data_IF_281989240973
#
_entry.id   IF_281989240973
#
_cell.length_a   1.000
_cell.length_b   1.000
_cell.length_c   1.000
_cell.angle_alpha   90.00
_cell.angle_beta   90.00
_cell.angle_gamma   90.00
#
_symmetry.space_group_name_H-M   'P 1'
#
loop_
_entity.id
_entity.type
_entity.pdbx_description
1 polymer ?
#
# COMPACT_ATOMS: atom_id res chain seq x y z
N UNK A 1 -3.15 -35.09 46.44
CA UNK A 1 -4.33 -34.52 45.04
C UNK A 1 -4.32 -33.29 45.00
N UNK A 2 -3.14 -32.75 44.04
CA UNK A 2 -2.63 -31.08 43.77
C UNK A 2 -3.35 -31.03 42.42
N UNK A 3 -4.37 -30.55 42.17
CA UNK A 3 -5.00 -30.18 40.22
C UNK A 3 -3.95 -29.52 40.10
N UNK A 4 -3.57 -29.81 39.05
CA UNK A 4 -2.64 -28.13 38.15
C UNK A 4 -4.09 -27.51 37.26
N UNK A 5 -4.01 -26.49 37.86
CA UNK A 5 -4.37 -25.59 36.60
C UNK A 5 -3.91 -25.17 35.78
N UNK A 6 -4.14 -25.68 34.48
CA UNK A 6 -4.02 -25.66 33.71
C UNK A 6 -4.31 -24.20 32.79
N UNK A 7 -3.10 -23.60 32.58
CA UNK A 7 -3.27 -21.69 32.28
C UNK A 7 -3.53 -22.01 31.11
N UNK A 8 -4.78 -21.66 30.99
CA UNK A 8 -5.33 -21.25 29.33
C UNK A 8 -4.34 -20.49 29.10
N UNK A 9 -4.26 -20.45 27.81
CA UNK A 9 -3.78 -19.06 26.90
C UNK A 9 -4.81 -18.57 26.29
N UNK A 10 -4.59 -16.89 26.40
CA UNK A 10 -5.65 -16.81 25.57
C UNK A 10 -5.65 -16.53 23.90
N UNK A 11 -7.00 -17.13 23.31
CA UNK A 11 -7.32 -17.16 22.09
C UNK A 11 -6.78 -16.10 21.69
N UNK A 12 -5.52 -16.37 20.83
CA UNK A 12 -5.86 -15.19 19.61
C UNK A 12 -6.48 -14.50 19.08
N UNK A 13 -7.01 -13.50 18.50
CA UNK A 13 -8.37 -12.97 18.24
C UNK A 13 -8.48 -13.10 16.45
N UNK A 14 -9.18 -14.09 16.15
CA UNK A 14 -9.20 -14.94 14.80
C UNK A 14 -9.18 -13.70 13.62
N UNK A 15 -9.69 -14.31 12.56
CA UNK A 15 -9.82 -13.92 10.76
C UNK A 15 -9.18 -12.53 10.81
N UNK A 16 -9.97 -11.42 11.50
CA UNK A 16 -9.52 -10.10 11.86
C UNK A 16 -8.72 -9.34 11.99
N UNK A 17 -7.95 -10.48 13.15
CA UNK A 17 -6.83 -9.89 13.81
C UNK A 17 -5.94 -10.19 13.23
N UNK A 18 -5.63 -10.99 12.43
CA UNK A 18 -4.19 -10.94 11.00
C UNK A 18 -4.47 -10.04 9.88
N UNK A 19 -5.71 -9.56 9.42
CA UNK A 19 -5.66 -8.43 8.78
C UNK A 19 -5.40 -6.97 9.19
N UNK A 20 -5.99 -6.96 10.41
CA UNK A 20 -5.07 -5.97 11.25
C UNK A 20 -3.60 -5.63 11.78
N UNK A 21 -2.94 -6.45 11.74
CA UNK A 21 -1.39 -6.71 12.32
C UNK A 21 -1.24 -6.40 10.38
N UNK A 22 -1.85 -6.62 9.33
CA UNK A 22 -1.07 -6.45 8.16
C UNK A 22 -1.00 -4.51 7.99
N UNK A 23 -1.61 -3.98 8.26
CA UNK A 23 -1.57 -2.59 9.08
C UNK A 23 -0.77 -2.12 9.61
N UNK A 24 -0.25 -2.77 10.59
CA UNK A 24 0.76 -2.60 11.59
C UNK A 24 1.85 -3.09 11.73
N UNK A 25 2.43 -3.84 10.43
CA UNK A 25 3.75 -4.89 10.34
C UNK A 25 5.21 -4.21 10.15
N UNK A 26 4.69 -3.22 9.76
CA UNK A 26 6.02 -2.14 9.50
C UNK A 26 5.69 -0.95 9.94
N UNK A 27 5.32 -0.50 10.80
CA UNK A 27 5.32 1.21 11.61
C UNK A 27 6.63 1.29 11.91
N UNK A 28 7.58 0.58 12.47
CA UNK A 28 9.01 0.68 12.72
C UNK A 28 9.54 1.03 11.18
N UNK A 29 9.46 1.51 9.92
CA UNK A 29 10.14 1.87 9.15
C UNK A 29 9.77 3.77 9.38
N UNK A 30 8.45 3.77 9.82
CA UNK A 30 7.77 5.26 9.93
C UNK A 30 8.99 5.61 11.23
N UNK A 31 9.13 5.15 11.66
CA UNK A 31 10.27 5.20 13.24
C UNK A 31 11.79 5.08 12.93
N UNK A 32 12.20 4.83 11.86
CA UNK A 32 13.48 5.21 11.49
C UNK A 32 14.42 4.00 12.16
N UNK A 33 13.63 2.84 12.73
CA UNK A 33 14.09 1.78 13.45
C UNK A 33 14.27 1.00 11.99
N UNK A 34 15.40 -0.24 12.66
CA UNK A 34 15.15 -1.52 11.71
C UNK A 34 14.44 -2.57 12.79
N UNK A 35 13.63 -3.40 12.01
CA UNK A 35 12.99 -4.97 12.51
C UNK A 35 13.74 -5.07 13.66
N UNK A 36 14.55 -5.32 13.72
CA UNK A 36 15.34 -6.26 14.79
C UNK A 36 15.14 -5.42 16.18
N UNK A 37 15.28 -4.18 16.23
CA UNK A 37 15.01 -2.96 17.10
C UNK A 37 13.97 -2.43 17.13
N UNK A 38 12.67 -2.70 16.85
CA UNK A 38 11.57 -2.06 16.54
C UNK A 38 10.66 -2.44 17.84
N UNK A 39 10.21 -1.32 18.03
CA UNK A 39 8.77 -1.47 19.23
C UNK A 39 8.09 -2.26 18.74
N UNK A 40 7.82 -3.11 20.08
CA UNK A 40 6.44 -4.57 19.76
C UNK A 40 5.43 -3.37 20.15
N UNK A 41 5.23 -2.16 20.46
CA UNK A 41 4.10 -1.43 21.08
C UNK A 41 4.66 -0.30 20.51
N UNK A 42 3.32 0.80 19.95
CA UNK A 42 3.39 1.94 19.60
C UNK A 42 2.12 2.29 19.88
N UNK A 43 1.76 3.81 20.98
CA UNK A 43 0.63 4.11 21.33
C UNK A 43 -0.26 3.29 22.05
N UNK A 44 0.06 2.25 22.46
CA UNK A 44 -1.04 1.40 23.37
C UNK A 44 -1.11 0.63 22.26
N UNK A 45 -0.58 0.06 21.10
CA UNK A 45 -0.88 -0.75 20.35
C UNK A 45 -0.08 -1.63 19.78
N UNK A 46 -0.08 -2.88 19.60
CA UNK A 46 0.83 -4.26 19.33
C UNK A 46 1.06 -3.86 17.91
N UNK A 47 2.30 -3.73 17.21
CA UNK A 47 2.83 -3.20 15.86
C UNK A 47 4.07 -4.66 15.67
N UNK A 48 4.24 -4.33 14.67
CA UNK A 48 5.76 -4.77 13.93
C UNK A 48 5.14 -6.41 14.12
N UNK A 49 4.22 -7.34 14.02
CA UNK A 49 3.52 -8.69 14.16
C UNK A 49 3.64 -9.08 12.90
N UNK A 50 4.48 -10.39 12.52
CA UNK A 50 4.20 -10.86 11.39
C UNK A 50 3.21 -11.49 10.48
N UNK A 51 3.45 -10.76 9.29
CA UNK A 51 1.94 -11.25 8.70
C UNK A 51 1.90 -12.71 8.03
N UNK A 52 0.91 -13.31 8.06
CA UNK A 52 0.85 -14.80 7.88
C UNK A 52 0.93 -14.88 6.23
N UNK A 53 1.01 -16.68 5.97
CA UNK A 53 0.33 -16.62 4.47
C UNK A 53 1.32 -16.15 3.23
N UNK A 54 2.88 -15.70 3.93
CA UNK A 54 3.57 -14.66 2.89
C UNK A 54 3.84 -13.63 2.40
N UNK A 55 2.22 -13.20 2.50
CA UNK A 55 2.02 -11.60 2.05
C UNK A 55 2.63 -10.58 2.12
N UNK A 56 3.40 -10.76 3.09
CA UNK A 56 4.79 -9.49 3.35
C UNK A 56 5.92 -9.64 2.26
N UNK A 57 6.43 -10.47 2.28
CA UNK A 57 7.32 -11.23 1.08
C UNK A 57 6.76 -11.20 -0.56
N UNK A 58 6.07 -11.60 -0.67
CA UNK A 58 5.22 -11.43 -1.87
C UNK A 58 4.91 -9.97 -2.56
N UNK A 59 4.61 -9.05 -1.50
CA UNK A 59 4.08 -8.04 -1.82
C UNK A 59 5.63 -7.03 -1.81
N UNK A 60 6.42 -7.50 -0.95
CA UNK A 60 7.90 -7.34 -1.59
C UNK A 60 8.55 -6.99 -2.31
N UNK A 61 8.12 -8.20 -3.18
CA UNK A 61 8.64 -9.01 -4.43
C UNK A 61 8.00 -8.22 -5.53
N UNK A 62 6.89 -7.88 -5.21
CA UNK A 62 6.45 -7.15 -6.34
C UNK A 62 6.86 -5.32 -6.67
N UNK A 63 7.33 -5.42 -5.67
CA UNK A 63 8.44 -3.68 -5.46
C UNK A 63 10.08 -3.94 -5.99
N UNK A 64 10.82 -4.61 -5.46
CA UNK A 64 11.97 -5.07 -5.20
C UNK A 64 12.70 -6.41 -5.29
N UNK A 65 14.09 -6.63 -6.39
CA UNK A 65 13.86 -7.63 -6.25
C UNK A 65 14.57 -8.40 -5.79
N UNK A 66 14.35 -10.11 -5.97
CA UNK A 66 14.46 -10.79 -4.98
C UNK A 66 16.44 -11.34 -4.57
N UNK A 67 16.67 -11.50 -3.67
CA UNK A 67 17.72 -11.66 -2.96
C UNK A 67 18.10 -10.50 -2.26
N UNK A 68 19.47 -10.41 -1.93
CA UNK A 68 20.74 -9.12 -1.37
C UNK A 68 19.99 -7.71 -1.94
N UNK A 69 19.51 -7.02 -0.85
CA UNK A 69 19.18 -5.63 -2.14
C UNK A 69 20.39 -4.95 -2.46
N UNK A 70 20.31 -4.39 -3.48
CA UNK A 70 21.69 -3.28 -3.88
C UNK A 70 21.32 -1.97 -4.12
N UNK A 71 22.21 -1.01 -3.41
CA UNK A 71 21.34 0.40 -3.22
C UNK A 71 21.46 0.96 -4.89
N UNK A 72 20.30 1.28 -4.89
CA UNK A 72 19.71 1.47 -6.58
C UNK A 72 20.05 3.19 -6.53
N UNK A 73 20.49 3.95 -5.13
CA UNK A 73 20.51 5.71 -5.11
C UNK A 73 21.64 5.64 -4.32
N UNK A 74 22.94 5.82 -4.87
CA UNK A 74 24.08 6.09 -4.16
C UNK A 74 24.37 7.47 -3.13
N UNK A 75 24.08 7.20 -2.09
CA UNK A 75 24.25 7.78 -0.48
C UNK A 75 22.67 8.80 -0.03
N UNK A 76 21.80 7.71 -0.83
CA UNK A 76 20.36 7.66 -0.06
C UNK A 76 20.40 6.38 1.25
N UNK A 77 20.44 7.37 2.41
CA UNK A 77 20.28 6.31 3.10
C UNK A 77 19.18 6.79 4.09
N UNK A 78 18.20 7.75 3.77
CA UNK A 78 17.19 8.18 4.48
C UNK A 78 15.84 6.97 4.21
N UNK A 79 15.60 6.85 5.26
CA UNK A 79 13.80 6.32 5.20
C UNK A 79 12.72 7.33 4.16
N UNK A 80 13.10 8.45 4.49
CA UNK A 80 12.66 9.77 3.12
C UNK A 80 12.43 8.94 1.84
N UNK A 81 11.09 8.98 1.07
CA UNK A 81 11.11 8.89 -0.32
C UNK A 81 11.45 9.95 -1.25
N UNK A 82 12.18 9.15 -2.17
CA UNK A 82 12.47 10.30 -3.95
C UNK A 82 11.08 9.96 -4.51
N UNK A 83 10.71 10.92 -4.99
CA UNK A 83 9.56 10.83 -6.01
C UNK A 83 10.27 10.89 -7.36
N UNK A 84 9.67 9.76 -7.94
CA UNK A 84 9.89 10.18 -9.98
C UNK A 84 9.70 11.43 -10.28
N UNK A 85 8.47 12.50 -10.26
CA UNK A 85 8.09 13.43 -10.83
C UNK A 85 8.92 14.54 -10.36
N UNK A 86 9.36 14.47 -9.23
CA UNK A 86 10.35 15.98 -9.12
C UNK A 86 11.85 15.27 -8.87
N UNK A 87 11.95 13.92 -8.65
CA UNK A 87 13.45 13.58 -8.21
C UNK A 87 13.91 13.93 -6.75
N UNK A 88 13.43 14.68 -6.33
CA UNK A 88 13.73 15.21 -4.84
C UNK A 88 13.03 14.19 -3.81
N UNK A 89 13.40 14.20 -2.45
CA UNK A 89 13.07 13.72 -1.22
C UNK A 89 11.82 14.44 -0.75
N UNK A 90 10.64 13.87 -0.80
CA UNK A 90 9.57 14.16 -0.59
C UNK A 90 9.04 14.58 0.79
N UNK A 91 9.96 14.21 2.04
CA UNK A 91 9.80 14.43 3.12
C UNK A 91 10.92 15.77 3.67
N UNK A 92 11.07 16.87 4.38
CA UNK A 92 12.40 17.50 4.68
C UNK A 92 12.80 15.92 6.29
N UNK A 93 14.11 16.61 6.54
CA UNK A 93 14.92 15.61 7.45
C UNK A 93 13.90 15.91 8.68
N UNK A 94 13.22 16.60 9.22
CA UNK A 94 12.99 17.64 10.24
C UNK A 94 11.17 16.23 10.28
N UNK A 95 10.48 15.67 9.49
CA UNK A 95 9.53 14.95 9.82
C UNK A 95 9.76 13.73 9.32
N UNK A 96 11.38 12.90 9.31
CA UNK A 96 12.01 11.69 9.57
C UNK A 96 12.60 11.43 11.05
N UNK A 97 12.63 10.35 11.70
CA UNK A 97 11.13 9.95 11.76
C UNK A 97 9.81 10.65 11.37
N UNK A 98 8.81 9.96 11.59
CA UNK A 98 7.46 10.63 11.72
C UNK A 98 7.43 11.29 13.00
N UNK A 99 6.55 11.94 13.38
CA UNK A 99 5.87 12.28 14.86
C UNK A 99 4.77 11.05 15.44
N UNK A 100 5.15 11.09 16.51
CA UNK A 100 4.24 9.95 17.18
C UNK A 100 3.04 10.08 16.92
N UNK A 101 1.93 11.15 17.36
CA UNK A 101 1.12 11.46 16.98
C UNK A 101 0.63 11.24 15.24
N UNK A 102 1.36 11.53 14.25
CA UNK A 102 1.06 11.14 13.20
C UNK A 102 1.13 9.29 12.76
N UNK A 103 1.56 8.86 13.84
CA UNK A 103 1.84 7.45 14.04
C UNK A 103 0.88 6.86 14.66
N UNK A 104 0.11 7.43 15.64
CA UNK A 104 -0.94 7.13 16.20
C UNK A 104 -2.28 7.15 15.67
N UNK A 105 -1.85 7.93 14.69
CA UNK A 105 -3.13 8.41 13.72
C UNK A 105 -3.29 7.19 12.26
N UNK A 106 -2.36 6.91 12.10
CA UNK A 106 -1.99 5.52 11.36
C UNK A 106 -2.47 4.26 11.90
N UNK A 107 -1.87 3.81 13.31
CA UNK A 107 -2.33 2.46 14.01
C UNK A 107 -3.74 2.76 14.31
N UNK A 108 -4.08 4.03 14.89
CA UNK A 108 -5.46 3.91 15.13
C UNK A 108 -5.93 3.25 16.75
N UNK A 109 -5.80 3.50 17.96
CA UNK A 109 -5.81 2.92 19.38
C UNK A 109 -7.25 2.55 18.87
N UNK A 110 -7.16 1.11 19.92
CA UNK A 110 -8.34 0.41 20.49
C UNK A 110 -9.26 -0.06 18.80
N UNK A 111 -8.22 0.56 17.67
CA UNK A 111 -9.18 0.26 16.20
C UNK A 111 -8.90 -1.31 16.02
N UNK A 112 -10.11 -1.88 15.49
CA UNK A 112 -10.36 -3.57 15.01
C UNK A 112 -11.13 -3.48 13.38
N UNK A 113 -11.67 -2.60 13.21
CA UNK A 113 -12.25 -2.06 12.18
C UNK A 113 -11.65 -1.89 10.84
N UNK A 114 -11.23 -3.07 9.70
CA UNK A 114 -10.63 -3.23 8.64
C UNK A 114 -10.68 -1.88 7.88
N UNK A 115 -12.25 -1.68 7.33
CA UNK A 115 -12.55 -0.74 6.89
C UNK A 115 -11.70 0.61 6.95
N UNK A 116 -11.97 1.24 8.49
CA UNK A 116 -11.09 2.09 8.78
C UNK A 116 -9.92 2.09 8.77
N UNK A 117 -8.83 1.20 9.03
CA UNK A 117 -7.68 0.76 9.07
C UNK A 117 -7.29 0.89 7.41
N UNK A 118 -7.74 0.26 6.53
CA UNK A 118 -7.58 0.08 5.54
C UNK A 118 -7.80 1.41 4.84
N UNK A 119 -8.93 2.54 5.33
CA UNK A 119 -9.19 3.88 4.07
C UNK A 119 -7.63 4.95 5.00
N UNK A 120 -7.68 4.61 6.37
CA UNK A 120 -6.68 5.48 7.11
C UNK A 120 -5.73 5.09 5.93
N UNK A 121 -4.74 4.16 6.13
CA UNK A 121 -3.66 4.01 5.00
C UNK A 121 -3.63 4.50 4.03
N UNK A 122 -5.11 3.96 3.34
CA UNK A 122 -5.10 4.11 1.52
C UNK A 122 -5.09 6.16 1.22
N UNK A 123 -5.76 6.83 2.38
CA UNK A 123 -5.94 8.29 2.55
C UNK A 123 -4.33 9.14 2.99
N UNK A 124 -3.55 8.33 3.46
CA UNK A 124 -2.39 8.71 4.51
C UNK A 124 -1.11 9.42 3.62
N UNK A 125 -1.02 10.54 3.58
CA UNK A 125 0.08 11.65 3.49
C UNK A 125 1.25 11.22 4.05
N UNK A 126 1.13 10.83 5.39
CA UNK A 126 2.26 10.10 6.18
C UNK A 126 3.03 9.32 5.71
N UNK A 127 2.41 8.19 5.96
CA UNK A 127 2.86 7.18 5.11
C UNK A 127 3.07 7.07 3.53
N UNK A 128 2.91 7.69 2.97
CA UNK A 128 3.48 7.89 1.37
C UNK A 128 5.06 8.63 1.42
N UNK A 129 5.72 9.60 2.43
CA UNK A 129 6.66 10.05 2.31
C UNK A 129 7.90 9.38 2.56
N UNK A 130 7.38 7.49 3.14
CA UNK A 130 8.13 6.80 3.61
C UNK A 130 8.39 5.76 2.60
N UNK A 131 9.85 5.71 2.30
CA UNK A 131 10.16 4.14 1.67
C UNK A 131 9.88 3.08 2.11
N UNK A 132 9.48 1.72 1.37
CA UNK A 132 9.28 0.29 1.79
C UNK A 132 11.09 -0.15 2.95
N UNK A 133 11.97 0.58 1.69
CA UNK A 133 13.37 0.04 1.87
C UNK A 133 14.39 0.70 1.29
N UNK A 134 15.35 1.57 2.51
CA UNK A 134 16.81 2.17 1.69
C UNK A 134 17.04 1.94 0.63
N UNK A 135 17.17 0.67 0.42
CA UNK A 135 18.08 0.60 -0.61
C UNK A 135 16.97 0.82 -2.53
N UNK A 136 15.82 1.27 -2.32
CA UNK A 136 14.91 1.23 -2.82
C UNK A 136 14.09 2.26 -2.94
N UNK A 137 15.00 3.75 -3.10
CA UNK A 137 13.95 5.14 -2.61
C UNK A 137 12.79 5.36 -2.91
N UNK A 138 12.36 5.16 -3.85
CA UNK A 138 11.48 5.16 -4.54
C UNK A 138 10.09 4.17 -4.24
N UNK A 139 10.46 3.27 -3.89
CA UNK A 139 9.46 2.76 -2.88
C UNK A 139 8.60 3.24 -2.41
N UNK A 140 7.63 2.57 -1.93
CA UNK A 140 6.54 3.42 -0.78
C UNK A 140 5.94 2.32 0.01
N UNK A 141 6.23 3.12 1.52
CA UNK A 141 5.47 1.82 2.61
C UNK A 141 4.41 2.39 2.85
N UNK A 142 3.37 3.39 2.16
CA UNK A 142 1.95 3.15 2.28
C UNK A 142 1.78 1.96 0.92
N UNK A 143 1.96 1.98 0.02
CA UNK A 143 1.56 1.29 -1.11
C UNK A 143 2.27 -0.66 -1.01
N UNK A 144 3.80 -0.76 -0.11
CA UNK A 144 3.87 -1.97 0.32
C UNK A 144 2.28 -2.42 0.87
N UNK A 145 2.48 -1.29 2.54
CA UNK A 145 1.45 -2.16 2.85
C UNK A 145 -0.28 -2.48 2.81
N UNK A 146 -0.43 -1.65 1.44
CA UNK A 146 -1.76 -1.82 1.21
C UNK A 146 -1.65 -2.78 0.36
N UNK A 147 -0.76 -3.31 -0.39
CA UNK A 147 -0.48 -4.47 -1.13
C UNK A 147 -0.11 -5.61 -0.27
N UNK A 148 0.13 -5.68 0.85
CA UNK A 148 0.01 -6.80 1.85
C UNK A 148 -0.71 -6.93 2.30
N UNK A 149 -1.97 -6.31 2.94
CA UNK A 149 -3.48 -6.45 2.78
C UNK A 149 -4.15 -7.19 2.19
N UNK A 150 -3.93 -6.59 0.60
CA UNK A 150 -4.68 -7.26 -0.50
C UNK A 150 -3.85 -8.65 -0.53
N UNK A 151 -3.00 -8.76 -0.67
CA UNK A 151 -2.59 -10.37 -0.98
C UNK A 151 -3.07 -11.20 0.64
N UNK A 152 -2.90 -10.75 1.58
CA UNK A 152 -3.38 -11.20 2.71
C UNK A 152 -4.93 -11.67 2.41
N UNK A 153 -5.74 -10.80 2.21
CA UNK A 153 -6.93 -10.92 2.51
C UNK A 153 -7.23 -11.79 1.43
N UNK A 154 -6.71 -12.21 0.00
CA UNK A 154 -6.85 -12.91 -0.91
C UNK A 154 -6.60 -14.58 -0.80
N UNK A 155 -5.39 -14.55 -0.51
CA UNK A 155 -4.91 -15.78 0.04
C UNK A 155 -5.78 -16.62 1.44
N UNK A 156 -6.60 -15.64 2.48
CA UNK A 156 -7.45 -16.15 2.97
C UNK A 156 -8.93 -16.40 2.85
N UNK A 157 -9.02 -15.44 1.56
CA UNK A 157 -10.10 -16.15 0.74
C UNK A 157 -9.84 -17.07 -0.43
N UNK A 158 -9.06 -18.12 -0.30
CA UNK A 158 -8.49 -19.29 -0.79
C UNK A 158 -7.80 -19.28 -1.82
N UNK A 159 -7.29 -18.16 -2.67
CA UNK A 159 -6.95 -17.37 -4.04
C UNK A 159 -5.28 -17.84 -3.94
N UNK A 160 -4.47 -18.67 -4.16
CA UNK A 160 -3.37 -18.29 -4.59
C UNK A 160 -2.72 -16.83 -5.58
N UNK A 161 -1.71 -16.72 -5.44
CA UNK A 161 -1.10 -15.83 -6.34
C UNK A 161 -1.40 -15.35 -7.96
N UNK A 162 -0.92 -16.62 -8.54
CA UNK A 162 -1.33 -16.85 -9.92
C UNK A 162 -3.23 -16.54 -10.39
N UNK A 163 -4.04 -17.06 -9.07
CA UNK A 163 -5.27 -16.36 -9.03
C UNK A 163 -5.50 -14.89 -9.65
N UNK A 164 -4.81 -14.25 -9.08
CA UNK A 164 -4.89 -12.79 -8.81
C UNK A 164 -5.30 -11.81 -9.96
N UNK A 165 -5.84 -10.94 -9.88
CA UNK A 165 -5.61 -9.69 -10.64
C UNK A 165 -5.57 -8.36 -10.83
N UNK A 166 -5.16 -7.35 -11.22
CA UNK A 166 -5.50 -5.63 -11.21
C UNK A 166 -6.68 -5.64 -12.09
N UNK A 167 -7.31 -4.94 -11.06
CA UNK A 167 -8.45 -4.21 -11.58
C UNK A 167 -7.95 -2.59 -11.19
N UNK A 168 -8.62 -2.07 -12.56
CA UNK A 168 -8.28 -0.36 -13.03
C UNK A 168 -9.64 0.19 -13.44
N UNK A 169 -10.32 1.29 -12.60
CA UNK A 169 -11.17 1.55 -12.98
C UNK A 169 -11.56 2.86 -12.54
N UNK A 170 -12.30 4.17 -13.26
CA UNK A 170 -12.33 5.19 -13.13
C UNK A 170 -13.51 5.28 -12.15
N UNK A 171 -13.09 6.04 -11.01
CA UNK A 171 -14.03 6.26 -10.05
C UNK A 171 -15.31 7.28 -10.96
N UNK A 172 -16.74 7.15 -10.79
CA UNK A 172 -17.94 7.40 -11.25
C UNK A 172 -18.13 9.18 -10.63
N UNK A 173 -17.86 8.92 -9.35
CA UNK A 173 -17.53 9.99 -8.60
C UNK A 173 -16.58 10.34 -8.59
N UNK A 174 -16.42 12.04 -9.01
CA UNK A 174 -15.10 13.05 -8.48
C UNK A 174 -14.55 12.52 -7.35
N UNK A 175 -13.57 12.26 -7.08
CA UNK A 175 -13.54 12.05 -5.60
C UNK A 175 -13.73 13.85 -4.94
N UNK A 176 -14.03 13.49 -3.96
CA UNK A 176 -14.30 14.46 -3.14
C UNK A 176 -13.17 15.69 -3.06
N UNK A 177 -13.51 16.86 -2.64
CA UNK A 177 -12.50 17.67 -2.95
C UNK A 177 -10.76 17.45 -1.40
N UNK A 178 -10.13 18.32 -2.20
CA UNK A 178 -9.00 17.83 -0.89
C UNK A 178 -9.95 18.25 0.62
N UNK A 179 -9.35 17.15 1.35
CA UNK A 179 -9.70 17.56 2.95
C UNK A 179 -10.71 16.52 2.86
N UNK A 180 -12.10 15.48 1.94
CA UNK A 180 -12.79 14.37 2.71
C UNK A 180 -12.04 13.31 3.28
N UNK A 181 -10.81 12.82 2.65
CA UNK A 181 -10.13 11.77 3.48
C UNK A 181 -10.64 10.54 4.25
N UNK A 182 -10.24 9.93 4.70
CA UNK A 182 -10.93 8.89 5.66
C UNK A 182 -12.36 8.88 5.40
N UNK A 183 -13.16 9.60 5.61
CA UNK A 183 -14.66 9.78 5.81
C UNK A 183 -15.43 9.34 4.23
N UNK A 184 -14.37 9.82 3.30
CA UNK A 184 -15.11 9.64 1.90
C UNK A 184 -14.45 8.49 1.87
N UNK A 185 -13.26 7.95 1.59
CA UNK A 185 -12.72 6.70 1.38
C UNK A 185 -14.18 5.97 2.09
N UNK A 186 -14.41 5.94 3.48
CA UNK A 186 -15.24 4.80 3.77
C UNK A 186 -17.12 4.70 3.47
N UNK A 187 -17.19 5.59 2.57
CA UNK A 187 -18.59 6.22 1.95
C UNK A 187 -18.56 5.52 0.17
N UNK A 188 -17.18 5.64 -0.02
CA UNK A 188 -17.04 5.13 -1.44
C UNK A 188 -16.96 3.54 -1.90
N UNK A 189 -18.24 3.14 -2.75
CA UNK A 189 -18.44 2.01 -3.47
C UNK A 189 -17.34 1.79 -4.18
N UNK A 190 -16.02 2.23 -4.81
CA UNK A 190 -15.05 1.50 -5.37
C UNK A 190 -13.25 1.06 -4.52
N UNK A 191 -14.27 1.50 -3.44
CA UNK A 191 -12.88 1.13 -2.21
C UNK A 191 -13.40 -0.11 -1.23
N UNK A 192 -12.92 -1.01 -1.85
CA UNK A 192 -13.26 -2.36 -1.44
C UNK A 192 -12.07 -2.57 -0.17
N UNK A 193 -12.59 -2.48 1.08
CA UNK A 193 -11.98 -2.65 2.27
C UNK A 193 -10.64 -4.33 1.73
N UNK A 194 -9.59 -3.38 2.63
CA UNK A 194 -8.34 -4.67 1.83
C UNK A 194 -7.88 -4.25 0.91
N UNK A 195 -8.65 -4.09 0.01
CA UNK A 195 -8.20 -4.78 -1.50
C UNK A 195 -8.54 -3.58 -2.75
N UNK A 196 -8.36 -2.25 -2.43
CA UNK A 196 -8.26 -1.49 -3.10
C UNK A 196 -6.92 -0.85 -2.78
N UNK A 197 -5.92 -0.66 -3.42
CA UNK A 197 -4.54 -0.59 -3.49
C UNK A 197 -4.62 1.44 -4.14
N UNK A 198 -5.10 1.58 -4.90
CA UNK A 198 -4.78 2.78 -4.69
C UNK A 198 -6.28 3.59 -5.24
N UNK A 199 -6.97 4.67 -4.96
CA UNK A 199 -7.63 6.04 -5.29
C UNK A 199 -7.04 7.09 -4.88
N UNK A 200 -7.99 7.76 -6.45
CA UNK A 200 -7.41 9.01 -6.77
C UNK A 200 -8.80 9.50 -7.84
N UNK A 201 -8.64 11.17 -8.03
CA UNK A 201 -9.59 11.43 -8.84
C UNK A 201 -9.71 10.80 -10.78
N UNK A 202 -8.21 10.27 -10.66
CA UNK A 202 -8.65 9.71 -11.90
C UNK A 202 -8.54 8.03 -12.17
N UNK A 203 -8.41 7.26 -11.17
CA UNK A 203 -8.20 6.08 -10.91
C UNK A 203 -8.41 5.39 -9.84
N UNK A 204 -9.16 4.31 -10.06
CA UNK A 204 -8.99 2.76 -8.67
C UNK A 204 -7.99 1.70 -9.46
N UNK A 205 -7.45 1.21 -8.18
CA UNK A 205 -6.62 0.31 -8.84
C UNK A 205 -6.96 -0.91 -7.19
N UNK A 206 -7.40 -1.94 -7.97
CA UNK A 206 -7.91 -2.77 -6.83
C UNK A 206 -6.75 -4.56 -7.12
N UNK A 207 -6.21 -4.69 -6.22
CA UNK A 207 -6.05 -6.53 -6.30
C UNK A 207 -7.23 -7.65 -5.87
N UNK A 208 -7.54 -8.57 -6.66
CA UNK A 208 -8.62 -9.16 -6.22
C UNK A 208 -8.87 -10.36 -7.13
N UNK A 209 -8.96 -12.04 -6.44
CA UNK A 209 -9.09 -13.38 -7.10
C UNK A 209 -10.85 -13.35 -7.89
N UNK A 210 -11.17 -12.20 -7.65
CA UNK A 210 -12.66 -12.09 -7.66
C UNK A 210 -12.41 -10.75 -8.81
N UNK A 211 -12.06 -11.42 -10.30
CA UNK A 211 -12.28 -9.73 -11.27
C UNK A 211 -13.70 -9.67 -12.14
N UNK A 212 -14.01 -8.57 -12.32
CA UNK A 212 -15.39 -8.43 -12.93
C UNK A 212 -15.56 -9.04 -14.06
N UNK A 213 -16.62 -9.17 -14.93
CA UNK A 213 -16.06 -10.01 -16.14
C UNK A 213 -16.14 -9.19 -17.56
N UNK A 214 -16.05 -7.68 -17.30
CA UNK A 214 -15.72 -6.27 -17.41
C UNK A 214 -14.89 -5.08 -17.25
N UNK A 215 -14.84 -4.81 -18.08
CA UNK A 215 -13.35 -3.43 -17.39
C UNK A 215 -11.95 -3.61 -17.72
N UNK A 216 -10.96 -2.97 -17.44
CA UNK A 216 -9.63 -3.34 -17.05
C UNK A 216 -9.10 -3.53 -16.34
N UNK A 217 -8.43 -5.09 -16.55
CA UNK A 217 -8.23 -6.11 -15.80
C UNK A 217 -7.23 -6.50 -16.50
N UNK A 218 -6.15 -7.25 -15.44
CA UNK A 218 -5.16 -8.12 -15.74
C UNK A 218 -4.67 -9.09 -14.83
N UNK A 219 -4.22 -10.45 -15.40
CA UNK A 219 -3.58 -10.90 -14.05
C UNK A 219 -2.43 -10.45 -13.78
N UNK A 220 -1.79 -10.50 -12.45
CA UNK A 220 -0.48 -10.40 -11.80
C UNK A 220 0.26 -11.18 -12.19
N UNK A 221 0.10 -12.35 -13.68
CA UNK A 221 0.78 -13.48 -13.85
C UNK A 221 1.03 -15.18 -12.88
N UNK A 222 2.01 -15.66 -13.35
CA UNK A 222 2.15 -17.39 -11.99
C UNK A 222 2.88 -16.99 -10.98
N UNK A 223 3.52 -15.56 -10.14
CA UNK A 223 4.05 -15.21 -9.19
C UNK A 223 4.59 -14.21 -9.01
N UNK A 224 4.62 -13.77 -7.37
CA UNK A 224 4.73 -12.05 -7.41
C UNK A 224 6.39 -11.69 -7.89
N UNK A 225 5.84 -11.07 -8.69
CA UNK A 225 7.71 -10.19 -8.98
C UNK A 225 7.13 -8.88 -9.51
N UNK A 226 8.12 -7.94 -10.18
CA UNK A 226 8.41 -6.66 -10.14
C UNK A 226 8.08 -6.15 -11.33
N UNK A 227 6.60 -6.62 -11.78
CA UNK A 227 6.08 -6.90 -13.56
C UNK A 227 5.08 -5.82 -13.47
N UNK A 228 4.86 -4.60 -12.52
CA UNK A 228 3.69 -3.64 -12.79
C UNK A 228 3.33 -3.30 -14.24
N UNK A 229 4.78 -2.72 -14.79
CA UNK A 229 4.34 -2.18 -16.64
C UNK A 229 3.73 -3.29 -17.25
N UNK A 230 3.96 -5.06 -17.08
CA UNK A 230 3.77 -5.40 -17.81
C UNK A 230 2.28 -6.19 -17.65
N UNK A 231 2.09 -5.91 -16.44
CA UNK A 231 0.67 -6.22 -15.94
C UNK A 231 -0.07 -5.28 -16.67
N UNK A 232 0.12 -3.80 -16.13
CA UNK A 232 -0.58 -2.79 -16.57
C UNK A 232 -0.55 -3.06 -18.37
N UNK A 233 0.18 -3.88 -18.75
CA UNK A 233 0.29 -3.71 -20.51
C UNK A 233 -1.17 -4.47 -20.97
N UNK A 234 -1.74 -5.33 -19.93
CA UNK A 234 -1.87 -6.63 -20.48
C UNK A 234 -3.27 -6.07 -20.26
N UNK A 235 -3.63 -5.00 -19.67
CA UNK A 235 -4.94 -4.41 -18.97
C UNK A 235 -6.50 -4.74 -20.40
N UNK A 236 -7.28 -5.21 -20.20
CA UNK A 236 -8.44 -5.88 -21.32
C UNK A 236 -8.70 -4.23 -22.08
N UNK A 237 -8.94 -2.74 -21.28
CA UNK A 237 -9.00 -1.86 -21.63
C UNK A 237 -8.77 -0.76 -20.86
N UNK A 238 -8.57 0.62 -21.57
CA UNK A 238 -8.02 1.33 -20.89
C UNK A 238 -8.24 2.19 -19.99
N UNK A 239 -7.91 2.18 -18.64
CA UNK A 239 -8.69 2.91 -17.55
C UNK A 239 -8.79 4.18 -17.08
N UNK A 240 -7.68 4.81 -18.01
CA UNK A 240 -7.47 6.25 -17.88
C UNK A 240 -8.29 7.15 -19.35
N UNK A 241 -8.57 8.14 -18.97
CA UNK A 241 -9.62 9.62 -19.92
C UNK A 241 -8.37 9.62 -20.47
N UNK A 242 -7.85 8.99 -21.81
CA UNK A 242 -6.30 9.29 -22.84
C UNK A 242 -6.89 10.26 -23.92
N UNK A 243 -8.34 11.06 -23.77
CA UNK A 243 -8.56 12.12 -24.30
C UNK A 243 -7.97 13.54 -23.28
N UNK A 244 -7.37 13.46 -22.12
CA UNK A 244 -6.55 14.20 -21.37
C UNK A 244 -5.26 13.96 -21.50
N UNK A 245 -4.40 15.08 -22.24
CA UNK A 245 -3.12 14.39 -22.67
C UNK A 245 -2.17 14.50 -21.44
N UNK A 246 -1.77 14.72 -20.35
CA UNK A 246 -1.21 14.59 -19.22
C UNK A 246 -1.63 13.45 -18.72
N UNK A 247 -3.35 12.74 -18.84
CA UNK A 247 -3.56 11.04 -18.47
C UNK A 247 -2.65 10.39 -19.30
N UNK A 248 -2.26 10.75 -21.22
CA UNK A 248 -1.57 10.31 -22.00
C UNK A 248 -0.13 9.87 -21.16
N UNK A 249 0.29 11.04 -21.08
CA UNK A 249 1.64 10.90 -20.69
C UNK A 249 1.64 10.27 -19.36
N UNK A 250 0.69 9.91 -18.12
CA UNK A 250 0.87 9.03 -16.82
C UNK A 250 0.91 7.43 -17.46
N UNK A 251 -0.10 7.52 -18.62
CA UNK A 251 -0.36 5.81 -18.75
C UNK A 251 1.36 5.46 -19.62
N UNK A 252 1.64 6.46 -20.19
CA UNK A 252 3.15 5.93 -20.54
C UNK A 252 4.47 5.94 -19.89
N UNK A 253 4.31 6.84 -19.01
CA UNK A 253 5.39 6.53 -17.67
C UNK A 253 5.03 5.06 -17.00
N UNK A 254 3.95 4.65 -16.24
CA UNK A 254 3.58 4.04 -15.80
C UNK A 254 3.59 2.50 -16.34
N UNK A 255 3.91 2.75 -17.91
CA UNK A 255 4.25 1.06 -18.85
C UNK A 255 5.51 1.00 -18.44
N UNK A 256 6.20 1.96 -17.99
CA UNK A 256 7.65 1.36 -18.24
C UNK A 256 7.99 1.13 -16.05
N UNK A 257 7.06 1.64 -14.94
CA UNK A 257 7.44 1.29 -14.10
C UNK A 257 7.38 -0.19 -13.51
N UNK A 258 8.63 -0.60 -13.25
CA UNK A 258 8.63 -2.79 -12.64
C UNK A 258 8.04 -2.59 -11.42
N UNK A 259 8.13 -1.87 -10.58
CA UNK A 259 7.63 -2.01 -8.87
C UNK A 259 6.27 -1.22 -8.87
N UNK A 260 5.42 -2.61 -8.38
CA UNK A 260 4.18 -1.99 -8.00
C UNK A 260 3.87 -0.75 -7.09
N UNK A 261 4.96 -0.72 -5.87
CA UNK A 261 4.46 0.55 -4.52
C UNK A 261 4.83 1.49 -5.64
N UNK A 262 6.23 1.77 -6.29
CA UNK A 262 6.40 2.94 -7.28
C UNK A 262 5.78 3.22 -7.79
N UNK A 263 4.91 1.98 -9.17
CA UNK A 263 3.83 2.72 -10.05
C UNK A 263 2.93 3.91 -9.15
N UNK A 264 2.39 2.80 -8.04
CA UNK A 264 0.61 3.68 -7.59
C UNK A 264 1.56 4.52 -6.69
N UNK A 265 2.71 5.08 -6.29
CA UNK A 265 3.02 6.30 -5.87
C UNK A 265 3.14 7.59 -7.20
N UNK A 266 3.79 6.69 -8.03
CA UNK A 266 4.24 7.89 -8.87
C UNK A 266 2.35 8.25 -9.71
N UNK A 267 1.51 7.29 -9.71
CA UNK A 267 0.10 8.02 -10.09
C UNK A 267 -0.22 9.07 -8.99
N UNK A 268 -0.25 8.59 -7.77
CA UNK A 268 -0.58 9.51 -7.04
C UNK A 268 -0.15 10.92 -6.66
N UNK A 269 1.43 11.11 -7.15
CA UNK A 269 2.39 11.93 -7.02
C UNK A 269 2.03 12.80 -8.45
N UNK A 270 1.74 12.31 -9.33
CA UNK A 270 1.17 13.48 -10.56
C UNK A 270 -0.47 13.68 -10.51
N UNK A 271 -1.28 13.37 -9.86
CA UNK A 271 -2.51 13.61 -10.05
C UNK A 271 -2.59 14.91 -9.19
N UNK A 272 -1.42 14.31 -7.83
CA UNK A 272 -1.91 15.59 -6.55
C UNK A 272 -0.56 16.95 -7.29
N UNK A 273 0.31 16.67 -7.97
CA UNK A 273 0.69 17.94 -8.58
C UNK A 273 -0.33 18.74 -9.68
N UNK A 274 -1.18 17.91 -10.59
CA UNK A 274 -2.14 18.59 -11.47
C UNK A 274 -3.38 18.88 -10.55
N UNK A 275 -3.45 18.63 -9.83
CA UNK A 275 -4.61 19.33 -9.02
C UNK A 275 -4.25 20.90 -8.57
N UNK A 276 -3.04 20.52 -7.84
CA UNK A 276 -2.08 21.85 -7.34
C UNK A 276 -2.12 22.81 -8.44
N UNK A 277 -1.77 22.64 -9.79
CA UNK A 277 -1.81 23.55 -10.45
C UNK A 277 -3.05 23.88 -11.32
N UNK A 278 -4.00 23.13 -10.97
CA UNK A 278 -5.57 23.65 -11.40
C UNK A 278 -5.96 24.60 -10.48
N UNK A 279 -5.99 24.74 -9.12
CA UNK A 279 -6.57 25.00 -8.30
C UNK A 279 -5.95 26.69 -8.15
#
# INVERSE_FOLDING_TARGET
MTETESAQEPAGDGESGALVAAFRHDIHKLRGKQHAVADREVCGVRVNESVPCGADGDAALLSRPEGEPEQTVKNHASPARLSLVTGATVAPPDQVPAPLEDVCELVVPGCSDLERLHATWLMSDVASRFNESVYFPYTSLKYHTLLVAALLDNYRAGHAFDDLFIVAERPERRPPLDGDGVPAALAAEVVVPCRTVLWTSELAVRVTGEPPVSGAVASMGAGPVRSFAGTWSRLTEHPLNLDREWLRVLDSQVRRIRSFSTALQYVEDVVAVVLRLSA
#
